data_IF_006864443431
#
_entry.id   IF_006864443431
#
_cell.length_a   1.000
_cell.length_b   1.000
_cell.length_c   1.000
_cell.angle_alpha   90.00
_cell.angle_beta   90.00
_cell.angle_gamma   90.00
#
_symmetry.space_group_name_H-M   'P 1'
#
loop_
_entity.id
_entity.type
_entity.pdbx_description
1 polymer ?
#
# COMPACT_ATOMS: atom_id res chain seq x y z
N UNK A 1 -2.32 3.31 -18.67
CA UNK A 1 -1.94 2.07 -18.86
C UNK A 1 -2.24 1.08 -17.86
N UNK A 2 -2.98 0.48 -18.19
CA UNK A 2 -3.98 -0.73 -16.79
C UNK A 2 -2.69 -1.92 -16.57
N UNK A 3 -2.98 -2.16 -15.75
CA UNK A 3 -1.82 -3.54 -15.29
C UNK A 3 -2.58 -4.92 -15.88
N UNK A 4 -1.08 -5.20 -16.10
CA UNK A 4 -1.02 -6.25 -17.03
C UNK A 4 -1.87 -7.69 -16.21
N UNK A 5 -2.14 -8.77 -17.11
CA UNK A 5 -2.86 -9.42 -16.39
C UNK A 5 -1.81 -10.76 -15.97
N UNK A 6 -2.22 -11.91 -15.17
CA UNK A 6 -1.22 -12.89 -15.03
C UNK A 6 -1.21 -13.44 -16.22
N UNK A 7 -0.23 -14.13 -16.54
CA UNK A 7 -0.75 -14.80 -17.81
C UNK A 7 0.12 -16.22 -17.81
N UNK A 8 0.80 -16.60 -16.73
CA UNK A 8 1.45 -17.67 -16.13
C UNK A 8 1.15 -18.42 -14.71
N UNK A 9 1.30 -19.97 -14.78
CA UNK A 9 0.83 -20.65 -13.48
C UNK A 9 1.40 -19.54 -12.48
N UNK A 10 2.58 -19.41 -12.11
CA UNK A 10 3.92 -18.63 -11.32
C UNK A 10 3.01 -17.29 -10.93
N UNK A 11 2.71 -16.25 -12.53
CA UNK A 11 2.15 -15.11 -11.87
C UNK A 11 0.76 -15.40 -11.12
N UNK A 12 -0.11 -16.42 -11.23
CA UNK A 12 -1.32 -16.81 -10.93
C UNK A 12 -1.27 -16.82 -9.49
N UNK A 13 -0.26 -17.68 -8.81
CA UNK A 13 -0.31 -18.41 -7.29
C UNK A 13 0.75 -17.11 -6.82
N UNK A 14 1.09 -16.15 -7.35
CA UNK A 14 1.59 -15.41 -6.60
C UNK A 14 0.57 -14.13 -5.91
N UNK A 15 -0.73 -14.34 -6.08
CA UNK A 15 -2.46 -13.73 -6.38
C UNK A 15 -3.12 -14.67 -4.84
N UNK A 16 -1.95 -16.02 -4.75
CA UNK A 16 -2.65 -16.71 -4.00
C UNK A 16 -1.84 -16.25 -2.60
N UNK A 17 -2.21 -16.64 -1.16
CA UNK A 17 -1.75 -16.81 -0.23
C UNK A 17 -0.55 -17.79 0.08
N UNK A 18 0.77 -17.59 0.67
CA UNK A 18 1.39 -18.93 0.43
C UNK A 18 1.21 -20.58 1.14
N UNK A 19 0.41 -20.50 1.94
CA UNK A 19 -0.39 -21.63 2.58
C UNK A 19 -1.15 -22.25 1.51
N UNK A 20 -2.12 -21.48 0.71
CA UNK A 20 -3.25 -22.15 -0.19
C UNK A 20 -2.24 -22.44 -1.72
N UNK A 21 -1.36 -22.06 -1.85
CA UNK A 21 -0.92 -22.18 -3.45
C UNK A 21 -0.79 -23.94 -4.05
N UNK A 22 -0.79 -24.90 -2.76
CA UNK A 22 -0.45 -26.10 -3.33
C UNK A 22 -1.84 -26.62 -3.52
N UNK A 23 -3.00 -25.94 -3.41
CA UNK A 23 -4.40 -26.15 -3.81
C UNK A 23 -4.68 -26.01 -5.12
N UNK A 24 -3.68 -25.47 -6.29
CA UNK A 24 -3.43 -25.04 -7.78
C UNK A 24 -2.70 -25.21 -7.97
N UNK A 25 -1.25 -26.00 -7.79
CA UNK A 25 -0.64 -26.34 -8.29
C UNK A 25 -0.69 -27.94 -9.26
N UNK A 26 -1.62 -28.71 -8.26
CA UNK A 26 -1.98 -29.35 -9.14
C UNK A 26 -2.68 -29.80 -10.35
N UNK A 27 -3.43 -28.67 -10.27
CA UNK A 27 -5.46 -28.40 -11.51
C UNK A 27 -4.53 -27.73 -12.74
N UNK A 28 -3.34 -27.94 -12.91
CA UNK A 28 -2.28 -27.45 -14.98
C UNK A 28 -2.74 -28.84 -14.93
N UNK A 29 -3.48 -29.73 -14.68
CA UNK A 29 -3.53 -31.39 -15.36
C UNK A 29 -5.08 -31.62 -15.61
N UNK A 30 -5.78 -30.81 -15.12
CA UNK A 30 -6.99 -31.17 -15.17
C UNK A 30 -8.33 -30.11 -15.51
N UNK A 31 -7.92 -29.98 -16.58
CA UNK A 31 -9.31 -28.79 -17.20
C UNK A 31 -10.66 -29.64 -16.71
N UNK A 32 -11.46 -29.21 -15.58
CA UNK A 32 -12.68 -29.37 -15.83
C UNK A 32 -13.24 -28.31 -14.63
N UNK A 33 -14.11 -27.33 -15.90
CA UNK A 33 -14.90 -26.28 -15.77
C UNK A 33 -15.58 -26.12 -14.82
N UNK A 34 -15.47 -25.77 -13.35
CA UNK A 34 -16.56 -25.88 -12.30
C UNK A 34 -17.65 -25.06 -12.61
N UNK A 35 -18.59 -25.42 -13.30
CA UNK A 35 -19.89 -24.78 -13.58
C UNK A 35 -20.90 -26.35 -13.27
N UNK A 36 -21.59 -25.92 -12.61
CA UNK A 36 -22.29 -26.79 -11.94
C UNK A 36 -22.57 -27.01 -9.97
N UNK A 37 -22.57 -26.68 -9.36
CA UNK A 37 -23.10 -26.22 -7.99
C UNK A 37 -23.95 -24.94 -8.11
N UNK A 38 -25.16 -25.23 -7.67
CA UNK A 38 -26.06 -26.02 -6.90
C UNK A 38 -27.78 -25.38 -7.52
N UNK A 39 -28.37 -26.58 -8.15
CA UNK A 39 -29.71 -26.68 -7.66
C UNK A 39 -29.94 -26.50 -5.79
N UNK A 40 -31.10 -25.92 -5.73
CA UNK A 40 -32.13 -26.41 -4.22
C UNK A 40 -32.12 -25.69 -3.06
N UNK A 41 -33.85 -24.73 -3.06
CA UNK A 41 -34.19 -24.95 -1.98
C UNK A 41 -33.90 -23.25 -1.33
N UNK A 42 -34.81 -22.57 -1.39
CA UNK A 42 -35.28 -21.50 -0.40
C UNK A 42 -34.89 -21.96 1.00
N UNK A 43 -33.69 -21.41 1.30
CA UNK A 43 -33.62 -20.35 2.80
C UNK A 43 -32.67 -19.30 1.95
N UNK A 44 -32.21 -18.14 2.96
CA UNK A 44 -31.92 -16.93 2.42
C UNK A 44 -30.00 -16.89 3.13
N UNK A 45 -29.59 -18.10 2.70
CA UNK A 45 -28.06 -17.98 2.99
C UNK A 45 -27.60 -16.96 2.25
N UNK A 46 -27.11 -15.78 2.82
CA UNK A 46 -26.36 -14.91 2.03
C UNK A 46 -25.27 -15.73 1.47
N UNK A 47 -24.88 -15.53 -0.22
CA UNK A 47 -24.38 -16.30 -0.91
C UNK A 47 -22.83 -15.19 -0.83
N UNK A 48 -21.80 -15.72 -0.16
CA UNK A 48 -20.32 -15.28 -0.13
C UNK A 48 -19.64 -16.01 -0.95
N UNK A 49 -19.00 -15.13 -1.81
CA UNK A 49 -17.55 -15.37 -2.98
C UNK A 49 -16.32 -15.27 -2.37
N UNK A 50 -15.68 -16.08 -2.32
CA UNK A 50 -14.37 -16.61 -2.33
C UNK A 50 -13.45 -15.84 -3.25
N UNK A 51 -13.10 -14.75 -2.31
CA UNK A 51 -11.68 -14.01 -3.61
C UNK A 51 -10.27 -13.52 -2.83
N UNK A 52 -9.45 -13.98 -3.42
CA UNK A 52 -7.98 -13.71 -3.16
C UNK A 52 -7.53 -12.24 -3.71
N UNK A 53 -6.86 -11.22 -2.36
CA UNK A 53 -7.28 -10.01 -2.19
C UNK A 53 -6.12 -9.90 -2.29
N UNK A 54 -5.12 -9.01 -3.09
CA UNK A 54 -4.00 -8.70 -2.74
C UNK A 54 -3.93 -6.90 -2.55
N UNK A 55 -3.42 -6.52 -0.83
CA UNK A 55 -3.31 -5.39 -0.77
C UNK A 55 -2.13 -4.77 -0.87
N UNK A 56 -2.20 -4.13 -1.80
CA UNK A 56 -1.03 -2.93 -2.13
C UNK A 56 -1.04 -1.89 -1.09
N UNK A 57 0.16 -1.86 -0.83
CA UNK A 57 0.78 -0.49 0.23
C UNK A 57 2.38 -0.07 -0.27
N UNK A 58 2.79 1.66 -0.35
CA UNK A 58 3.41 1.79 -0.95
C UNK A 58 4.95 1.39 -1.57
N UNK A 59 5.97 0.37 -0.31
CA UNK A 59 6.48 -0.58 -0.16
C UNK A 59 6.22 -2.25 0.21
N UNK A 60 5.12 -2.75 0.45
CA UNK A 60 5.09 -3.85 0.69
C UNK A 60 3.10 -4.08 0.00
N UNK A 61 3.14 -5.88 -0.06
CA UNK A 61 2.00 -6.27 -0.57
C UNK A 61 1.56 -7.43 0.82
N UNK A 62 0.13 -7.30 0.31
CA UNK A 62 0.22 -8.88 1.39
C UNK A 62 -1.34 -8.92 1.22
N UNK A 63 -1.02 -10.68 0.68
CA UNK A 63 -2.30 -11.22 -0.11
C UNK A 63 -2.90 -11.62 0.98
N UNK A 64 -4.44 -12.13 0.95
CA UNK A 64 -5.57 -13.11 1.49
C UNK A 64 -6.53 -13.09 1.00
N UNK A 65 -7.25 -14.46 1.34
CA UNK A 65 -8.28 -14.85 1.42
C UNK A 65 -9.31 -14.46 1.65
N UNK A 66 -10.10 -14.05 1.01
CA UNK A 66 -11.76 -13.46 1.69
C UNK A 66 -12.99 -13.96 1.32
N UNK A 67 -13.73 -14.37 2.16
CA UNK A 67 -15.27 -14.91 1.89
C UNK A 67 -15.94 -13.28 2.59
N UNK A 68 -16.79 -12.76 1.21
CA UNK A 68 -17.57 -11.70 1.70
C UNK A 68 -19.08 -11.39 0.49
N UNK A 69 -19.86 -10.87 1.32
CA UNK A 69 -20.85 -10.72 0.38
C UNK A 69 -20.96 -10.09 -0.74
N UNK A 70 -22.02 -9.75 -1.42
CA UNK A 70 -22.25 -8.50 -2.38
C UNK A 70 -22.66 -7.06 -2.02
N UNK A 71 -23.16 -7.66 -0.64
CA UNK A 71 -23.48 -5.85 0.05
C UNK A 71 -22.37 -5.13 0.77
N UNK A 72 -21.78 -6.30 1.17
CA UNK A 72 -20.47 -5.37 2.32
C UNK A 72 -18.89 -5.66 2.16
N UNK A 73 -18.77 -5.94 0.66
CA UNK A 73 -17.22 -6.17 0.44
C UNK A 73 -16.70 -4.72 0.67
N UNK A 74 -17.34 -3.90 0.49
CA UNK A 74 -16.66 -2.39 0.98
C UNK A 74 -16.05 -2.53 2.02
N UNK A 75 -17.18 -2.50 3.25
CA UNK A 75 -16.86 -2.46 4.74
C UNK A 75 -15.53 -3.48 5.01
N UNK A 76 -15.68 -4.77 4.38
CA UNK A 76 -15.34 -6.07 4.68
C UNK A 76 -13.58 -5.65 4.85
N UNK A 77 -12.99 -5.68 3.13
CA UNK A 77 -12.29 -4.91 2.29
C UNK A 77 -11.37 -3.67 3.84
N UNK A 78 -12.31 -2.88 3.78
CA UNK A 78 -11.69 -1.75 4.43
C UNK A 78 -10.94 -2.41 6.35
N UNK A 79 -12.27 -3.25 6.87
CA UNK A 79 -12.15 -3.80 7.93
C UNK A 79 -10.41 -4.62 7.89
N UNK A 80 -10.41 -5.55 6.64
CA UNK A 80 -9.19 -6.25 6.83
C UNK A 80 -7.81 -5.04 6.36
N UNK A 81 -7.83 -4.57 5.72
CA UNK A 81 -7.26 -3.44 5.47
C UNK A 81 -6.08 -2.84 6.45
N UNK A 82 -7.48 -2.69 7.87
CA UNK A 82 -6.59 -2.08 9.29
C UNK A 82 -6.29 -2.70 9.69
N UNK A 83 -6.68 -4.82 9.72
CA UNK A 83 -5.85 -5.19 10.61
C UNK A 83 -4.99 -5.93 9.87
N UNK A 84 -4.64 -5.91 8.54
CA UNK A 84 -3.31 -6.24 7.54
C UNK A 84 -2.25 -4.97 8.03
N UNK A 85 -2.65 -3.85 8.21
CA UNK A 85 -1.61 -2.72 8.14
C UNK A 85 -2.37 -1.77 9.27
N UNK A 86 -2.13 -1.88 10.67
CA UNK A 86 -2.74 -0.96 11.38
C UNK A 86 -2.28 0.66 12.04
N UNK A 87 -2.83 1.29 12.06
CA UNK A 87 -2.05 2.45 12.57
C UNK A 87 -3.14 3.68 11.72
N UNK A 88 -3.78 3.43 10.54
CA UNK A 88 -4.23 4.21 9.84
C UNK A 88 -5.98 3.75 9.37
N UNK A 89 -6.49 4.57 8.99
CA UNK A 89 -7.81 4.36 7.78
C UNK A 89 -6.82 4.84 6.55
N UNK A 90 -7.69 4.04 5.55
CA UNK A 90 -7.67 3.91 4.61
C UNK A 90 -8.26 3.61 3.30
N UNK A 91 -7.96 4.80 2.15
CA UNK A 91 -8.73 5.16 1.26
C UNK A 91 -8.12 3.64 0.04
N UNK A 92 -9.07 3.40 -0.65
CA UNK A 92 -9.16 2.15 -1.20
C UNK A 92 -9.34 2.46 -2.93
N UNK A 93 -8.22 1.55 -3.35
CA UNK A 93 -7.96 1.78 -4.97
C UNK A 93 -7.96 0.37 -5.88
N UNK A 94 -8.16 1.04 -6.89
CA UNK A 94 -8.54 -0.58 -7.83
C UNK A 94 -7.01 -0.50 -8.19
N UNK A 95 -6.30 -1.99 -8.38
CA UNK A 95 -5.07 -1.85 -9.42
C UNK A 95 -4.23 -2.15 -8.41
N UNK A 96 -2.87 -1.39 -8.22
CA UNK A 96 -1.50 -1.28 -7.87
C UNK A 96 -0.93 0.28 -8.20
N UNK A 97 0.08 0.38 -7.55
CA UNK A 97 0.62 1.48 -7.27
C UNK A 97 0.78 2.11 -8.73
N UNK A 98 1.58 1.33 -9.37
CA UNK A 98 2.43 1.67 -10.35
C UNK A 98 1.55 2.05 -11.91
N UNK A 99 0.25 2.07 -11.90
CA UNK A 99 -1.28 2.42 -13.10
C UNK A 99 -1.65 3.54 -12.28
N UNK A 100 -2.94 3.53 -13.41
CA UNK A 100 -3.82 4.99 -13.11
C UNK A 100 -4.80 3.94 -12.26
N UNK A 101 -5.20 4.31 -11.05
CA UNK A 101 -5.76 3.75 -10.17
C UNK A 101 -7.18 4.89 -9.97
N UNK A 102 -8.24 3.78 -9.78
CA UNK A 102 -9.43 4.86 -9.24
C UNK A 102 -9.82 4.14 -8.14
N UNK A 103 -10.05 5.42 -6.98
CA UNK A 103 -10.80 5.39 -6.08
C UNK A 103 -12.26 4.61 -5.91
N UNK A 104 -12.06 3.45 -4.87
CA UNK A 104 -13.53 2.73 -4.74
C UNK A 104 -14.08 3.05 -3.45
N UNK A 105 -15.52 3.54 -3.62
CA UNK A 105 -16.74 4.04 -2.35
C UNK A 105 -17.69 3.00 -2.14
N UNK A 106 -17.82 1.99 -2.96
CA UNK A 106 -18.86 1.09 -2.48
C UNK A 106 -18.34 -0.86 -2.95
N UNK A 107 -19.25 -1.34 -2.27
CA UNK A 107 -19.16 -3.35 -2.18
C UNK A 107 -19.42 -2.97 -4.13
N UNK A 108 -20.32 -2.00 -4.66
CA UNK A 108 -20.99 -2.76 -6.28
C UNK A 108 -19.56 -2.61 -6.59
N UNK A 109 -19.10 -1.45 -6.26
CA UNK A 109 -17.39 -0.82 -7.19
C UNK A 109 -16.49 -2.12 -6.88
N UNK A 110 -15.80 -2.78 -5.71
CA UNK A 110 -15.47 -3.78 -5.97
C UNK A 110 -15.79 -4.71 -6.25
N UNK A 111 -17.31 -5.53 -7.15
CA UNK A 111 -17.33 -6.76 -7.57
C UNK A 111 -17.28 -5.69 -9.19
N UNK A 112 -17.29 -4.42 -9.38
CA UNK A 112 -16.94 -4.42 -10.69
C UNK A 112 -15.15 -4.53 -11.07
N UNK A 113 -14.53 -4.49 -10.29
CA UNK A 113 -12.68 -5.08 -10.41
C UNK A 113 -12.71 -6.58 -10.25
N UNK A 114 -13.32 -7.19 -9.34
CA UNK A 114 -12.98 -8.17 -9.10
C UNK A 114 -12.95 -9.50 -10.73
N UNK A 115 -11.47 -9.47 -11.06
CA UNK A 115 -11.19 -10.53 -12.11
C UNK A 115 -10.90 -12.06 -11.38
N UNK A 116 -10.85 -13.07 -12.67
CA UNK A 116 -11.16 -14.37 -12.97
C UNK A 116 -9.15 -14.74 -13.51
N UNK A 117 -8.49 -15.67 -12.62
CA UNK A 117 -7.53 -16.09 -13.62
C UNK A 117 -7.95 -16.98 -14.65
N UNK A 118 -6.89 -17.46 -15.78
CA UNK A 118 -7.03 -18.22 -16.67
C UNK A 118 -6.54 -19.42 -16.78
N UNK A 119 -5.54 -19.45 -16.20
CA UNK A 119 -5.14 -21.12 -16.22
C UNK A 119 -6.01 -21.82 -14.40
N UNK A 120 -6.04 -21.23 -13.92
CA UNK A 120 -6.27 -21.74 -12.14
C UNK A 120 -7.98 -21.35 -12.43
N UNK A 121 -8.59 -20.40 -12.17
CA UNK A 121 -10.00 -20.53 -12.69
C UNK A 121 -10.22 -19.41 -11.45
N UNK A 122 -10.15 -19.35 -10.40
CA UNK A 122 -10.15 -18.40 -9.75
C UNK A 122 -10.72 -17.09 -9.71
N UNK A 123 -11.04 -15.89 -8.58
CA UNK A 123 -11.13 -14.96 -8.38
C UNK A 123 -10.25 -13.91 -7.49
N UNK A 124 -9.88 -13.17 -8.19
CA UNK A 124 -9.02 -12.02 -7.43
C UNK A 124 -9.45 -10.80 -7.75
N UNK A 125 -8.85 -9.87 -6.71
CA UNK A 125 -8.89 -8.38 -6.79
C UNK A 125 -7.53 -7.61 -6.24
N UNK A 126 -7.31 -6.95 -7.27
CA UNK A 126 -5.99 -6.30 -6.82
C UNK A 126 -6.45 -4.93 -5.98
N UNK A 127 -6.21 -4.19 -4.58
CA UNK A 127 -6.35 -3.13 -4.50
C UNK A 127 -4.96 -2.37 -3.93
N UNK A 128 -5.49 -1.17 -3.99
CA UNK A 128 -4.20 0.13 -3.70
C UNK A 128 -4.65 1.00 -2.46
N UNK A 129 -3.76 0.75 -1.14
CA UNK A 129 -4.07 1.46 -0.38
C UNK A 129 -3.63 3.14 0.03
N UNK A 130 -3.63 4.22 0.03
CA UNK A 130 -3.76 5.73 0.71
C UNK A 130 -3.94 5.91 1.67
N UNK A 131 -2.91 6.38 2.80
CA UNK A 131 -3.98 6.33 3.87
C UNK A 131 -4.59 7.53 4.13
N UNK A 132 -5.75 7.83 5.05
CA UNK A 132 -6.60 8.63 4.88
C UNK A 132 -5.66 9.84 6.27
N UNK A 133 -5.45 10.43 5.28
CA UNK A 133 -4.60 11.50 6.48
C UNK A 133 -5.66 12.80 6.95
N UNK A 134 -5.87 12.80 7.94
CA UNK A 134 -6.98 13.71 8.14
C UNK A 134 -6.35 15.21 8.19
N UNK A 135 -7.07 16.14 7.81
CA UNK A 135 -6.46 17.48 7.62
C UNK A 135 -5.75 17.91 8.70
N UNK A 136 -5.98 17.72 9.59
CA UNK A 136 -5.93 18.20 10.94
C UNK A 136 -4.27 18.13 11.34
N UNK A 137 -3.20 17.38 10.54
CA UNK A 137 -1.46 16.97 10.51
C UNK A 137 -1.00 17.67 9.17
N UNK A 138 -2.52 18.39 8.10
CA UNK A 138 -1.67 18.78 7.37
C UNK A 138 -1.15 20.67 7.78
N UNK A 139 -0.68 20.72 8.83
CA UNK A 139 -0.52 22.49 9.60
C UNK A 139 1.00 21.72 9.18
N UNK A 140 0.87 23.23 7.94
CA UNK A 140 1.60 23.79 7.31
C UNK A 140 2.99 23.39 6.59
N UNK A 141 3.50 22.29 6.56
CA UNK A 141 5.09 21.24 6.33
C UNK A 141 4.96 20.76 4.93
N UNK A 142 3.91 20.57 4.05
CA UNK A 142 3.65 20.05 2.40
C UNK A 142 3.99 21.96 1.81
N UNK A 143 3.91 22.47 2.47
CA UNK A 143 3.71 24.13 1.22
C UNK A 143 5.43 24.53 1.42
N UNK A 144 6.29 23.64 1.21
CA UNK A 144 7.86 24.33 0.74
C UNK A 144 8.17 25.52 -0.36
N UNK A 145 8.50 26.34 0.37
CA UNK A 145 9.20 27.16 -1.16
C UNK A 145 10.43 26.93 -1.68
N UNK A 146 10.26 26.82 -2.80
CA UNK A 146 12.08 26.70 -3.26
C UNK A 146 13.03 27.79 -3.24
N UNK A 147 13.81 27.23 -2.86
CA UNK A 147 15.00 27.90 -2.42
C UNK A 147 15.96 28.56 -3.23
N UNK A 148 15.84 28.01 -4.22
CA UNK A 148 16.58 28.28 -5.92
C UNK A 148 15.71 29.16 -6.89
N UNK A 149 14.18 29.20 -6.84
CA UNK A 149 13.55 30.27 -7.63
C UNK A 149 12.58 30.85 -6.84
N UNK A 150 12.55 30.70 -5.54
CA UNK A 150 11.50 31.45 -4.91
C UNK A 150 9.82 30.97 -4.72
N UNK A 151 9.77 29.99 -5.81
CA UNK A 151 8.24 29.85 -6.05
C UNK A 151 7.75 28.75 -5.09
N UNK A 152 6.37 28.54 -4.46
CA UNK A 152 5.73 27.27 -4.16
C UNK A 152 6.21 26.52 -4.68
N UNK A 153 6.63 25.52 -4.28
CA UNK A 153 6.59 24.02 -4.46
C UNK A 153 5.35 23.13 -4.63
N UNK A 154 5.35 23.15 -6.36
CA UNK A 154 3.84 22.22 -6.48
C UNK A 154 4.17 21.44 -7.11
N UNK A 155 3.74 20.13 -6.92
CA UNK A 155 4.43 17.97 -7.53
C UNK A 155 5.87 18.04 -6.54
N UNK A 156 6.63 17.63 -7.71
CA UNK A 156 7.91 16.49 -7.05
C UNK A 156 9.11 17.97 -5.87
N UNK A 157 8.83 17.66 -4.30
CA UNK A 157 9.89 18.31 -3.69
C UNK A 157 11.23 17.56 -2.87
N UNK A 158 12.13 18.14 -3.97
CA UNK A 158 13.76 17.79 -3.79
C UNK A 158 13.91 18.45 -2.26
N UNK A 159 14.41 17.48 -0.88
CA UNK A 159 15.22 17.93 0.13
C UNK A 159 16.39 17.62 0.39
N UNK A 160 17.12 18.44 0.57
CA UNK A 160 18.57 18.38 0.56
C UNK A 160 18.66 17.71 2.18
N UNK A 161 19.58 16.35 2.02
CA UNK A 161 19.83 15.83 3.21
C UNK A 161 20.62 16.19 3.99
N UNK A 162 21.39 17.21 3.43
CA UNK A 162 22.73 17.74 4.01
C UNK A 162 22.17 19.02 4.56
N UNK A 163 21.81 20.28 4.19
CA UNK A 163 21.14 21.18 4.39
C UNK A 163 20.09 21.68 5.21
N UNK A 164 20.08 22.41 6.35
CA UNK A 164 19.18 22.87 6.87
C UNK A 164 17.77 23.43 5.79
N UNK A 165 16.71 22.78 5.91
CA UNK A 165 15.83 23.77 5.48
C UNK A 165 16.12 24.09 4.37
N UNK A 166 16.69 23.35 3.15
CA UNK A 166 16.91 23.62 1.88
C UNK A 166 15.72 22.42 1.14
N UNK A 167 15.48 22.91 -0.31
CA UNK A 167 14.15 22.85 -0.74
C UNK A 167 14.27 22.85 -2.19
N UNK A 168 14.06 22.42 -3.21
CA UNK A 168 14.19 22.85 -4.75
C UNK A 168 13.11 21.88 -5.35
N UNK A 169 12.31 22.79 -6.39
CA UNK A 169 11.07 21.88 -6.98
C UNK A 169 12.02 21.45 -8.08
N UNK A 170 11.06 20.26 -8.91
CA UNK A 170 11.26 19.79 -10.29
C UNK A 170 12.05 20.45 -11.30
N UNK A 171 11.78 21.77 -11.95
CA UNK A 171 12.10 22.61 -12.49
C UNK A 171 13.37 23.26 -11.89
N UNK A 172 14.11 23.61 -10.98
CA UNK A 172 14.93 23.52 -10.35
C UNK A 172 16.21 22.38 -10.04
N UNK A 173 15.72 21.29 -9.50
CA UNK A 173 16.33 19.87 -9.78
C UNK A 173 16.97 19.89 -10.70
N UNK A 174 15.68 19.97 -12.14
CA UNK A 174 15.88 19.47 -13.59
C UNK A 174 17.24 20.15 -13.56
N UNK A 175 17.47 21.80 -13.45
CA UNK A 175 18.28 22.26 -13.75
C UNK A 175 19.73 22.15 -13.05
N UNK A 176 19.96 21.08 -12.06
CA UNK A 176 20.99 20.37 -11.48
C UNK A 176 21.35 21.13 -10.38
N UNK A 177 20.23 22.03 -9.57
CA UNK A 177 20.65 23.55 -8.63
C UNK A 177 20.60 22.27 -7.52
N UNK A 178 22.19 22.64 -7.02
CA UNK A 178 22.43 22.06 -5.37
C UNK A 178 23.12 20.86 -5.69
N UNK A 179 23.78 20.39 -6.95
CA UNK A 179 23.84 18.83 -7.01
C UNK A 179 25.15 18.24 -6.39
N UNK A 180 25.39 19.15 -5.44
CA UNK A 180 27.09 18.68 -4.50
C UNK A 180 26.16 17.93 -3.17
N UNK A 181 24.92 17.98 -3.22
CA UNK A 181 24.28 17.28 -1.97
C UNK A 181 23.21 16.56 -2.82
N UNK A 182 23.35 15.36 -2.12
CA UNK A 182 22.43 14.16 -2.27
C UNK A 182 20.93 15.05 -1.67
N UNK A 183 20.15 15.01 -2.47
CA UNK A 183 18.11 15.00 -2.78
C UNK A 183 17.13 13.39 -2.03
N UNK A 184 16.55 13.98 -1.28
CA UNK A 184 15.60 13.22 -1.12
C UNK A 184 14.58 13.95 -2.26
N UNK A 185 14.00 12.79 -2.57
CA UNK A 185 12.60 13.19 -3.50
C UNK A 185 11.23 12.82 -3.11
N UNK A 186 10.57 13.86 -2.72
CA UNK A 186 9.20 13.51 -1.99
C UNK A 186 8.33 13.78 -3.08
N UNK A 187 7.44 13.02 -3.80
CA UNK A 187 6.99 13.09 -4.48
C UNK A 187 5.53 13.57 -4.62
N UNK A 188 4.81 13.57 -3.62
CA UNK A 188 3.71 14.15 -2.70
C UNK A 188 4.16 13.54 -1.23
N UNK A 189 3.85 14.77 -0.38
CA UNK A 189 4.01 14.42 0.84
C UNK A 189 3.44 13.48 1.61
N UNK A 190 2.13 12.92 0.75
CA UNK A 190 1.16 12.29 1.26
C UNK A 190 1.88 10.83 0.93
N UNK A 191 2.28 10.64 -0.65
CA UNK A 191 2.79 9.43 -0.80
C UNK A 191 3.97 8.93 -0.50
N UNK A 192 5.17 9.67 -0.23
CA UNK A 192 6.18 9.52 0.16
C UNK A 192 6.62 9.22 1.44
N UNK A 193 6.06 7.49 1.96
CA UNK A 193 6.98 7.46 3.25
C UNK A 193 8.67 7.70 2.89
N UNK A 194 8.90 8.41 4.24
CA UNK A 194 10.36 8.38 4.32
C UNK A 194 10.37 7.56 6.15
N UNK A 195 11.19 6.83 5.54
CA UNK A 195 11.86 5.81 6.70
C UNK A 195 12.01 6.21 7.98
N UNK A 196 11.56 6.19 9.21
CA UNK A 196 12.05 6.54 10.85
C UNK A 196 13.22 6.72 10.84
N UNK A 197 14.36 5.62 10.37
CA UNK A 197 15.88 6.13 10.68
C UNK A 197 16.16 6.79 9.43
N UNK A 198 15.55 7.74 8.33
CA UNK A 198 16.07 8.73 8.08
C UNK A 198 15.81 10.13 8.94
N UNK A 199 14.49 10.44 9.27
CA UNK A 199 13.97 10.75 9.79
C UNK A 199 14.16 11.30 11.60
N UNK A 200 14.82 10.53 12.17
CA UNK A 200 14.69 10.04 14.25
C UNK A 200 16.11 11.04 14.21
N UNK A 201 17.33 11.19 13.28
CA UNK A 201 18.39 12.11 14.36
C UNK A 201 17.97 12.95 13.21
N UNK A 202 17.13 13.51 12.22
CA UNK A 202 17.07 14.84 12.02
C UNK A 202 16.03 15.92 12.95
N UNK A 203 16.95 17.27 13.02
CA UNK A 203 16.32 18.14 13.90
C UNK A 203 15.04 18.39 13.20
N UNK A 204 13.90 19.05 13.92
CA UNK A 204 12.45 19.14 13.87
C UNK A 204 12.36 19.97 12.70
N UNK A 205 12.95 20.94 12.19
CA UNK A 205 13.32 21.75 11.43
C UNK A 205 13.79 21.37 9.74
N UNK A 206 14.08 20.02 9.51
CA UNK A 206 14.23 19.19 9.02
C UNK A 206 13.40 18.12 7.93
N UNK A 207 12.58 17.97 9.03
CA UNK A 207 11.53 16.69 8.22
C UNK A 207 10.19 16.80 8.73
N UNK A 208 10.25 18.65 9.57
CA UNK A 208 8.92 18.25 10.12
C UNK A 208 9.01 17.94 11.51
N UNK A 209 7.70 17.81 12.36
CA UNK A 209 7.31 16.97 13.14
C UNK A 209 6.19 15.88 12.83
N UNK A 210 7.58 15.15 11.72
CA UNK A 210 7.12 13.69 11.67
C UNK A 210 7.29 12.80 12.51
N UNK A 211 6.89 13.11 14.01
CA UNK A 211 6.93 12.30 15.23
C UNK A 211 5.65 11.04 14.83
N UNK A 212 5.40 10.19 14.37
CA UNK A 212 4.61 8.89 14.15
C UNK A 212 4.85 8.75 15.53
N UNK A 213 4.01 8.28 16.62
CA UNK A 213 3.63 8.10 17.91
C UNK A 213 4.17 6.89 17.56
N UNK A 214 5.43 5.87 17.67
CA UNK A 214 6.17 4.90 17.59
C UNK A 214 6.36 4.44 18.99
N UNK A 215 5.16 4.07 19.80
CA UNK A 215 5.24 3.34 21.47
C UNK A 215 6.10 1.88 20.54
N UNK A 216 7.40 1.71 20.69
CA UNK A 216 8.01 1.03 20.77
C UNK A 216 9.18 1.48 22.27
N UNK A 217 8.87 0.83 23.14
CA UNK A 217 9.75 0.48 24.32
C UNK A 217 10.82 -0.73 24.04
N UNK A 218 12.20 0.05 23.50
CA UNK A 218 12.73 -0.40 23.38
C UNK A 218 13.41 -1.22 25.21
N UNK A 219 12.55 -2.09 25.61
CA UNK A 219 13.37 -2.65 27.06
C UNK A 219 14.70 -3.19 26.88
N UNK A 220 15.82 -1.98 27.06
CA UNK A 220 17.53 -2.18 27.05
C UNK A 220 17.26 -3.22 28.12
N UNK A 221 17.49 -4.62 27.69
CA UNK A 221 18.09 -6.00 28.54
C UNK A 221 19.58 -5.65 28.81
N UNK A 222 19.84 -5.02 30.43
CA UNK A 222 21.00 -4.69 30.66
C UNK A 222 21.57 -6.34 30.73
N UNK A 223 22.37 -6.72 30.03
CA UNK A 223 23.01 -8.04 30.30
C UNK A 223 24.65 -7.33 31.32
N UNK A 224 24.25 -7.88 32.43
CA UNK A 224 24.77 -8.19 33.63
C UNK A 224 25.18 -9.64 33.18
N UNK A 225 26.97 -9.40 34.34
CA UNK A 225 27.33 -10.82 33.64
C UNK A 225 28.61 -10.41 32.83
N UNK A 226 29.91 -10.82 33.07
CA UNK A 226 30.70 -11.77 34.24
C UNK A 226 31.79 -11.05 34.79
N UNK A 227 32.21 -10.83 35.53
CA UNK A 227 33.37 -10.77 36.63
C UNK A 227 34.04 -12.33 36.17
N UNK A 228 35.29 -11.94 35.66
CA UNK A 228 36.15 -13.40 36.10
C UNK A 228 37.26 -12.96 35.87
N UNK A 229 38.14 -13.57 37.58
CA UNK A 229 38.77 -13.39 38.30
C UNK A 229 40.13 -13.38 37.67
#
# INVERSE_FOLDING_TARGET
MEAREPSSLAEELELVPPELRSNFENKSSSIIPLYLSSNTSHSASSYTRTVYVTFHKTFEKKVVSMDFSESTAFEDISRRARSLFPGSDWRIFSGNPYHSNVEIHSSSEIYSYIKRTTICGFEYLVINLEPIVEPHHTNSEFYAKCDSCGTQIAGRRYKCTMCADFDICERCEAKSVHLQHAMLRISTGLRTEIPGYITMNAPSYVFGETRPHLREEVTIRHLEGETLQ
#
